data_IF_852594594827
#
_entry.id   IF_852594594827
#
_cell.length_a   1.000
_cell.length_b   1.000
_cell.length_c   1.000
_cell.angle_alpha   90.00
_cell.angle_beta   90.00
_cell.angle_gamma   90.00
#
_symmetry.space_group_name_H-M   'P 1'
#
loop_
_entity.id
_entity.type
_entity.pdbx_description
1 polymer ?
#
# COMPACT_ATOMS: atom_id res chain seq x y z
N UNK A 1 -34.45 -15.47 -16.55
CA UNK A 1 -35.11 -14.70 -15.58
C UNK A 1 -34.77 -14.63 -14.01
N UNK A 2 -34.07 -13.73 -13.57
CA UNK A 2 -33.37 -13.52 -12.71
C UNK A 2 -33.26 -12.50 -11.78
N UNK A 3 -33.91 -12.99 -10.64
CA UNK A 3 -34.32 -12.26 -9.48
C UNK A 3 -33.91 -11.16 -8.78
N UNK A 4 -33.91 -9.67 -9.16
CA UNK A 4 -34.04 -8.57 -8.92
C UNK A 4 -34.07 -8.50 -7.15
N UNK A 5 -33.47 -8.97 -6.87
CA UNK A 5 -33.72 -8.30 -4.83
C UNK A 5 -32.86 -7.05 -4.73
N UNK A 6 -33.87 -5.91 -4.84
CA UNK A 6 -33.59 -4.74 -4.27
C UNK A 6 -32.88 -4.43 -2.67
N UNK A 7 -31.85 -4.43 -2.15
CA UNK A 7 -31.44 -4.23 -0.57
C UNK A 7 -32.16 -2.84 -1.10
N UNK A 8 -33.62 -2.22 0.01
CA UNK A 8 -33.54 -0.85 0.58
C UNK A 8 -32.79 -0.97 1.99
N UNK A 9 -32.31 0.29 2.02
CA UNK A 9 -32.09 0.24 3.47
C UNK A 9 -33.03 0.22 4.56
N UNK A 10 -33.57 -0.43 4.98
CA UNK A 10 -34.15 -0.58 6.39
C UNK A 10 -33.10 0.06 7.67
N UNK A 11 -33.59 0.99 8.35
CA UNK A 11 -33.35 1.63 9.37
C UNK A 11 -32.90 0.09 10.87
N UNK A 12 -32.03 0.07 11.15
CA UNK A 12 -31.21 -0.37 12.03
C UNK A 12 -29.67 -1.18 11.45
N UNK A 13 -28.91 -0.24 11.25
CA UNK A 13 -27.89 -1.00 10.78
C UNK A 13 -26.95 -1.22 11.82
N UNK A 14 -26.63 -2.16 12.53
CA UNK A 14 -25.38 -2.44 13.37
C UNK A 14 -25.20 -3.81 12.35
N UNK A 15 -25.52 -3.58 11.47
CA UNK A 15 -24.99 -5.11 10.41
C UNK A 15 -23.63 -4.85 9.26
N UNK A 16 -22.17 -5.39 9.40
CA UNK A 16 -21.80 -5.59 8.28
C UNK A 16 -22.00 -6.41 6.96
N UNK A 17 -22.39 -5.58 6.28
CA UNK A 17 -23.13 -6.49 4.71
C UNK A 17 -21.85 -7.02 4.53
N UNK A 18 -21.33 -8.62 4.43
CA UNK A 18 -20.76 -9.28 3.61
C UNK A 18 -21.47 -10.14 2.65
N UNK A 19 -20.51 -10.29 1.68
CA UNK A 19 -21.10 -10.44 0.45
C UNK A 19 -19.84 -11.37 0.04
N UNK A 20 -20.14 -12.57 0.24
CA UNK A 20 -18.93 -13.56 -0.58
C UNK A 20 -19.15 -13.64 -1.91
N UNK A 21 -18.22 -12.80 -2.14
CA UNK A 21 -17.56 -12.86 -4.01
C UNK A 21 -16.99 -13.59 -4.54
N UNK A 22 -16.43 -14.48 -4.05
CA UNK A 22 -15.27 -15.37 -4.56
C UNK A 22 -15.62 -15.97 -5.54
N UNK A 23 -14.90 -16.28 -6.75
CA UNK A 23 -15.42 -17.15 -7.75
C UNK A 23 -14.89 -18.67 -7.96
N UNK A 24 -15.29 -19.17 -8.98
CA UNK A 24 -14.65 -20.69 -9.26
C UNK A 24 -13.87 -20.15 -10.73
N UNK A 25 -12.73 -19.55 -11.19
CA UNK A 25 -12.37 -19.05 -12.30
C UNK A 25 -12.24 -20.66 -12.73
N UNK A 26 -12.99 -21.14 -13.81
CA UNK A 26 -12.29 -21.75 -14.88
C UNK A 26 -11.27 -22.18 -15.55
N UNK A 27 -10.69 -23.58 -15.78
CA UNK A 27 -9.63 -23.60 -16.20
C UNK A 27 -10.14 -24.08 -17.84
N UNK A 28 -9.96 -22.96 -18.62
CA UNK A 28 -9.69 -23.27 -19.44
C UNK A 28 -9.21 -22.32 -20.68
N UNK A 29 -8.05 -21.96 -20.86
CA UNK A 29 -7.20 -21.41 -22.83
C UNK A 29 -5.70 -21.82 -22.28
N UNK A 30 -5.34 -22.75 -22.56
CA UNK A 30 -3.90 -23.13 -22.94
C UNK A 30 -3.70 -23.03 -24.71
N UNK A 31 -4.23 -21.60 -25.31
CA UNK A 31 -3.68 -21.74 -26.48
C UNK A 31 -2.28 -20.83 -26.76
N UNK A 32 -1.48 -21.04 -27.33
CA UNK A 32 -1.16 -20.78 -28.37
C UNK A 32 -0.35 -19.46 -28.43
N UNK A 33 0.78 -18.52 -28.12
CA UNK A 33 1.23 -17.23 -28.18
C UNK A 33 1.55 -17.06 -29.70
N UNK A 34 1.16 -16.42 -30.60
CA UNK A 34 1.60 -15.55 -31.32
C UNK A 34 2.04 -14.44 -31.03
N UNK A 35 3.83 -13.77 -31.41
CA UNK A 35 4.18 -13.18 -31.07
C UNK A 35 3.31 -11.40 -31.94
N UNK A 36 3.45 -10.22 -31.11
CA UNK A 36 2.90 -9.25 -32.05
C UNK A 36 3.52 -7.89 -31.54
N UNK A 37 4.85 -7.58 -32.11
CA UNK A 37 5.32 -6.52 -31.88
C UNK A 37 4.64 -5.16 -32.27
N UNK A 38 4.31 -4.49 -31.71
CA UNK A 38 4.18 -3.23 -32.05
C UNK A 38 3.74 -1.27 -30.89
N UNK A 39 4.77 -0.61 -31.18
CA UNK A 39 4.66 0.27 -30.06
C UNK A 39 3.41 1.20 -30.46
N UNK A 40 2.43 1.60 -29.10
CA UNK A 40 1.60 2.09 -29.29
C UNK A 40 2.15 3.77 -29.09
N UNK A 41 1.30 4.19 -29.90
CA UNK A 41 1.51 5.48 -29.84
C UNK A 41 0.54 6.88 -28.88
N UNK A 42 1.38 7.71 -28.09
CA UNK A 42 0.54 8.11 -26.93
C UNK A 42 -0.23 9.38 -28.01
N UNK A 43 -1.39 9.72 -28.73
CA UNK A 43 -1.75 10.55 -28.75
C UNK A 43 -1.88 11.73 -27.56
N UNK A 44 -1.07 12.92 -27.86
CA UNK A 44 -1.53 13.64 -27.03
C UNK A 44 -2.91 14.77 -27.58
N UNK A 45 -3.80 14.35 -26.35
CA UNK A 45 -5.04 15.01 -26.50
C UNK A 45 -5.28 15.58 -24.87
N UNK A 46 -5.04 17.12 -24.69
CA UNK A 46 -4.81 18.26 -23.39
C UNK A 46 -6.35 17.68 -22.70
N UNK A 47 -6.64 17.20 -21.70
CA UNK A 47 -7.25 16.89 -21.07
C UNK A 47 -6.34 17.48 -19.54
N UNK A 48 -7.37 18.63 -18.61
CA UNK A 48 -7.06 18.67 -17.31
C UNK A 48 -7.12 17.84 -16.19
N UNK A 49 -5.96 17.72 -15.41
CA UNK A 49 -5.12 16.99 -14.71
C UNK A 49 -6.21 15.95 -13.50
N UNK A 50 -6.64 14.88 -14.38
CA UNK A 50 -7.74 13.62 -13.20
C UNK A 50 -6.89 13.49 -12.19
N UNK A 51 -5.64 13.39 -12.75
CA UNK A 51 -4.46 13.23 -11.17
C UNK A 51 -5.04 14.35 -9.89
N UNK A 52 -5.26 15.47 -9.95
CA UNK A 52 -5.45 16.68 -8.78
C UNK A 52 -6.99 15.74 -7.90
N UNK A 53 -7.97 15.11 -8.97
CA UNK A 53 -9.20 15.01 -8.23
C UNK A 53 -9.00 13.32 -7.34
N UNK A 54 -7.81 12.45 -8.20
CA UNK A 54 -7.61 12.06 -7.71
C UNK A 54 -6.63 11.93 -6.11
N UNK A 55 -5.94 12.95 -6.41
CA UNK A 55 -4.98 12.96 -5.11
C UNK A 55 -5.95 13.92 -3.49
N UNK A 56 -6.89 14.60 -4.36
CA UNK A 56 -8.01 15.07 -3.37
C UNK A 56 -9.41 14.38 -2.70
N UNK A 57 -9.19 13.05 -3.42
CA UNK A 57 -10.28 12.31 -2.79
C UNK A 57 -9.76 11.37 -2.05
N UNK A 58 -8.40 10.85 -2.18
CA UNK A 58 -7.42 9.76 -1.36
C UNK A 58 -6.73 10.15 -0.08
N UNK A 59 -7.12 11.47 0.06
CA UNK A 59 -6.16 11.64 1.36
C UNK A 59 -6.49 10.82 2.80
N UNK A 60 -7.61 10.16 3.00
CA UNK A 60 -8.10 9.63 3.62
C UNK A 60 -8.45 8.06 3.54
N UNK A 61 -7.66 7.94 2.03
CA UNK A 61 -8.07 6.35 1.89
C UNK A 61 -7.15 5.20 1.92
N UNK A 62 -5.24 6.12 2.13
CA UNK A 62 -4.00 5.56 2.28
C UNK A 62 -3.99 4.56 3.42
N UNK A 63 -4.77 5.28 4.47
CA UNK A 63 -4.87 5.07 5.97
C UNK A 63 -5.32 3.34 5.93
N UNK A 64 -6.18 3.26 4.95
CA UNK A 64 -6.68 1.59 5.06
C UNK A 64 -5.97 0.64 4.20
N UNK A 65 -5.68 1.24 3.38
CA UNK A 65 -4.38 -0.15 2.31
C UNK A 65 -3.48 -0.02 3.16
N UNK A 66 -3.15 0.32 3.99
CA UNK A 66 -1.93 -0.61 5.12
C UNK A 66 -2.43 -1.34 6.18
N UNK A 67 -3.45 -0.97 6.81
CA UNK A 67 -4.58 -1.64 7.30
C UNK A 67 -4.83 -3.08 7.12
N UNK A 68 -5.17 -2.83 5.83
CA UNK A 68 -5.74 -3.97 5.53
C UNK A 68 -4.65 -5.21 4.65
N UNK A 69 -3.71 -4.41 3.98
CA UNK A 69 -2.40 -5.30 3.93
C UNK A 69 -1.55 -5.85 5.02
N UNK A 70 -1.68 -5.08 6.31
CA UNK A 70 -0.99 -5.98 7.31
C UNK A 70 -1.83 -6.89 7.74
N UNK A 71 -2.98 -6.30 8.24
CA UNK A 71 -3.95 -7.41 8.43
C UNK A 71 -3.77 -8.82 7.22
N UNK A 72 -4.04 -8.67 6.40
CA UNK A 72 -4.53 -9.59 5.58
C UNK A 72 -2.68 -10.45 5.40
N UNK A 73 -1.51 -9.85 5.94
CA UNK A 73 -0.25 -10.38 6.01
C UNK A 73 -0.09 -11.27 7.11
N UNK A 74 -0.70 -10.57 8.26
CA UNK A 74 -0.57 -11.62 9.06
C UNK A 74 -1.34 -13.03 9.61
N UNK A 75 -2.30 -12.75 8.73
CA UNK A 75 -2.95 -13.98 8.34
C UNK A 75 -1.93 -15.08 7.54
N UNK A 76 -2.19 -14.40 6.43
CA UNK A 76 -1.30 -15.22 5.60
C UNK A 76 0.30 -15.92 6.70
N UNK A 77 0.89 -15.32 7.24
CA UNK A 77 2.12 -15.15 8.36
C UNK A 77 1.52 -16.78 8.98
N UNK A 78 0.54 -16.68 9.77
CA UNK A 78 0.17 -18.00 10.77
C UNK A 78 0.16 -18.85 9.59
N UNK A 79 -0.03 -18.89 8.53
CA UNK A 79 -0.51 -20.16 7.64
C UNK A 79 1.25 -20.49 6.82
N UNK A 80 1.87 -19.86 6.69
CA UNK A 80 3.10 -19.61 6.44
C UNK A 80 3.28 -19.57 4.88
N UNK A 81 2.22 -18.23 4.71
CA UNK A 81 2.64 -18.13 3.43
C UNK A 81 3.08 -16.74 3.26
N UNK A 82 3.99 -16.57 2.32
CA UNK A 82 4.66 -15.27 1.70
C UNK A 82 3.90 -14.15 2.00
N UNK A 83 4.21 -12.88 2.23
CA UNK A 83 3.47 -11.84 2.51
C UNK A 83 2.73 -11.24 0.98
N UNK A 84 1.96 -10.60 0.97
CA UNK A 84 1.65 -9.60 -0.22
C UNK A 84 2.48 -8.17 -0.55
N UNK A 85 1.86 -7.96 -1.76
CA UNK A 85 3.10 -6.53 -2.31
C UNK A 85 1.85 -6.12 -2.72
N UNK A 86 1.75 -4.65 -2.39
CA UNK A 86 0.75 -3.78 -2.97
C UNK A 86 1.32 -3.91 -4.67
N UNK A 87 0.70 -3.64 -5.42
CA UNK A 87 0.99 -3.49 -6.66
C UNK A 87 -0.08 -2.13 -7.39
N UNK A 88 0.55 -0.82 -7.52
CA UNK A 88 0.15 0.04 -7.81
C UNK A 88 -0.74 0.31 -9.46
N UNK A 89 -0.65 -0.59 -10.18
CA UNK A 89 -2.24 -0.44 -11.33
C UNK A 89 -2.71 -1.30 -10.77
N UNK A 90 -2.57 -2.66 -9.77
CA UNK A 90 -4.40 -3.22 -9.31
C UNK A 90 -4.58 -2.08 -8.58
N UNK A 91 -4.03 -1.29 -7.59
CA UNK A 91 -4.77 -0.24 -6.64
C UNK A 91 -5.33 0.62 -7.68
N UNK A 92 -4.91 1.42 -8.83
CA UNK A 92 -6.02 1.62 -9.63
C UNK A 92 -6.97 1.07 -10.04
N UNK A 93 -6.83 0.26 -10.43
CA UNK A 93 -8.09 -1.05 -11.02
C UNK A 93 -8.89 -0.76 -9.72
N UNK A 94 -8.64 -1.41 -8.89
CA UNK A 94 -9.84 -1.88 -7.30
C UNK A 94 -9.97 -0.06 -6.95
N UNK A 95 -9.20 0.89 -7.12
CA UNK A 95 -9.66 2.40 -6.94
C UNK A 95 -10.98 2.71 -7.48
N UNK A 96 -10.40 2.47 -8.89
CA UNK A 96 -11.93 2.98 -9.75
C UNK A 96 -12.89 2.05 -9.37
N UNK A 97 -13.08 0.82 -8.96
CA UNK A 97 -13.94 0.35 -8.92
C UNK A 97 -14.55 0.48 -7.92
N UNK A 98 -13.95 0.52 -6.98
CA UNK A 98 -14.38 1.11 -5.45
C UNK A 98 -14.95 2.54 -5.93
N UNK A 99 -15.07 3.48 -6.34
CA UNK A 99 -15.39 5.09 -7.05
C UNK A 99 -17.24 4.49 -7.33
N UNK A 100 -16.81 3.58 -8.60
CA UNK A 100 -18.11 3.09 -8.78
C UNK A 100 -19.19 2.64 -8.04
N UNK A 101 -18.85 1.64 -7.30
CA UNK A 101 -19.16 0.94 -6.30
C UNK A 101 -19.63 1.96 -4.99
N UNK A 102 -19.32 3.48 -4.78
CA UNK A 102 -19.65 3.99 -3.88
C UNK A 102 -20.73 4.93 -4.93
N UNK A 103 -20.06 4.98 -5.83
CA UNK A 103 -21.50 6.13 -6.41
C UNK A 103 -22.77 5.86 -6.70
N UNK A 104 -22.72 4.43 -7.19
CA UNK A 104 -23.84 3.57 -7.71
C UNK A 104 -24.62 2.83 -6.56
N UNK A 105 -23.56 2.79 -5.17
CA UNK A 105 -24.57 2.49 -3.65
C UNK A 105 -24.61 0.93 -3.64
N UNK A 106 -23.83 0.17 -5.02
CA UNK A 106 -24.31 -1.44 -5.25
C UNK A 106 -23.07 -2.44 -5.51
N UNK A 107 -23.43 -3.06 -4.64
CA UNK A 107 -21.91 -3.92 -4.99
C UNK A 107 -21.99 -5.13 -6.27
N UNK A 108 -21.21 -4.94 -7.38
CA UNK A 108 -21.28 -5.62 -8.07
C UNK A 108 -19.20 -6.74 -8.27
N UNK A 109 -19.11 -7.16 -9.18
CA UNK A 109 -17.83 -7.73 -9.53
C UNK A 109 -16.98 -6.80 -9.99
N UNK A 110 -15.91 -6.59 -10.19
CA UNK A 110 -15.33 -5.38 -10.96
C UNK A 110 -14.92 -6.45 -12.93
N UNK A 111 -14.63 -7.65 -12.45
CA UNK A 111 -14.40 -8.69 -13.76
C UNK A 111 -12.75 -7.68 -14.00
N UNK A 112 -12.14 -7.33 -13.19
CA UNK A 112 -10.71 -6.13 -13.71
C UNK A 112 -10.12 -7.66 -14.15
N UNK A 113 -9.18 -7.52 -15.27
CA UNK A 113 -7.37 -7.97 -15.45
C UNK A 113 -6.49 -7.54 -14.99
N UNK A 114 -5.63 -8.06 -15.02
CA UNK A 114 -4.16 -7.36 -15.12
C UNK A 114 -3.16 -8.79 -15.66
N UNK A 115 -2.72 -7.98 -16.56
CA UNK A 115 -1.71 -9.19 -17.83
C UNK A 115 -2.66 -9.84 -18.28
N UNK A 116 -3.45 -9.90 -18.69
CA UNK A 116 -4.65 -10.57 -19.74
C UNK A 116 -5.25 -11.61 -18.46
N UNK A 117 -5.10 -11.89 -17.23
CA UNK A 117 -6.05 -12.62 -16.32
C UNK A 117 -6.51 -12.06 -15.30
N UNK A 118 -7.72 -12.48 -15.67
CA UNK A 118 -8.34 -12.29 -14.07
C UNK A 118 -8.56 -12.40 -12.70
N UNK A 119 -8.52 -11.14 -11.86
CA UNK A 119 -8.11 -10.88 -10.46
C UNK A 119 -9.03 -11.80 -9.54
N UNK A 120 -8.28 -12.40 -8.74
CA UNK A 120 -9.12 -12.45 -7.61
C UNK A 120 -10.19 -11.40 -6.96
N UNK A 121 -10.81 -11.26 -6.41
CA UNK A 121 -11.37 -10.09 -5.91
C UNK A 121 -12.68 -10.37 -4.53
N UNK A 122 -12.30 -9.37 -3.34
CA UNK A 122 -12.90 -9.63 -2.24
C UNK A 122 -13.42 -7.74 -2.03
N UNK A 123 -14.27 -7.78 -1.72
CA UNK A 123 -15.55 -6.62 -1.54
C UNK A 123 -16.49 -6.53 -0.57
N UNK A 124 -16.34 -5.47 0.74
CA UNK A 124 -16.76 -5.62 1.11
C UNK A 124 -17.47 -3.79 1.51
N UNK A 125 -18.12 -3.57 3.07
CA UNK A 125 -18.18 -1.56 2.93
C UNK A 125 -18.31 -2.19 4.42
N UNK A 126 -18.02 -0.66 5.17
CA UNK A 126 -18.19 -0.55 6.26
C UNK A 126 -18.29 0.70 6.78
N UNK A 127 -19.22 1.07 8.10
CA UNK A 127 -19.38 2.50 8.25
C UNK A 127 -17.56 3.38 8.78
N UNK A 128 -17.23 4.22 8.66
CA UNK A 128 -16.23 4.97 8.88
C UNK A 128 -15.85 4.54 10.62
N UNK A 129 -16.85 4.22 11.96
CA UNK A 129 -16.32 4.45 12.94
C UNK A 129 -16.04 3.08 12.89
N UNK A 130 -15.82 2.27 11.96
CA UNK A 130 -15.71 0.60 11.93
C UNK A 130 -13.97 0.11 12.10
N UNK A 131 -13.38 -0.74 12.00
CA UNK A 131 -12.27 -1.26 11.92
C UNK A 131 -12.47 -2.00 10.40
N UNK A 132 -11.61 -1.90 9.40
CA UNK A 132 -11.39 -2.75 8.54
C UNK A 132 -10.92 -4.38 8.90
N UNK A 133 -10.22 -4.19 10.01
CA UNK A 133 -9.49 -5.51 11.11
C UNK A 133 -10.66 -6.28 11.50
N UNK A 134 -11.87 -5.77 11.60
CA UNK A 134 -13.33 -6.23 12.26
C UNK A 134 -13.38 -7.65 11.29
N UNK A 135 -13.53 -6.72 9.59
CA UNK A 135 -14.07 -7.58 9.12
C UNK A 135 -13.28 -8.38 8.09
N UNK A 136 -12.07 -7.92 8.14
CA UNK A 136 -11.43 -9.12 7.53
C UNK A 136 -10.92 -10.40 8.86
N UNK A 137 -10.88 -10.10 10.00
CA UNK A 137 -10.84 -10.94 10.71
C UNK A 137 -12.00 -11.82 10.98
N UNK A 138 -13.36 -10.90 10.49
CA UNK A 138 -14.54 -12.14 10.64
C UNK A 138 -14.51 -13.27 9.58
N UNK A 139 -14.09 -13.06 8.11
CA UNK A 139 -13.83 -13.39 7.16
C UNK A 139 -13.11 -14.83 7.62
N UNK A 140 -11.97 -14.66 8.02
CA UNK A 140 -10.60 -15.33 8.63
C UNK A 140 -11.21 -16.13 9.92
N UNK A 141 -11.66 -15.78 10.99
CA UNK A 141 -12.06 -16.58 12.00
C UNK A 141 -13.35 -17.21 12.44
N UNK A 142 -14.08 -16.68 11.07
CA UNK A 142 -15.74 -18.03 10.63
C UNK A 142 -15.15 -19.30 9.64
N UNK A 143 -14.35 -19.03 9.03
CA UNK A 143 -14.16 -20.10 7.96
C UNK A 143 -12.71 -20.66 8.50
N UNK A 144 -11.54 -20.07 9.20
CA UNK A 144 -10.48 -21.51 9.62
C UNK A 144 -10.65 -22.36 10.25
N UNK A 145 -11.89 -21.92 11.01
CA UNK A 145 -11.88 -23.11 12.05
C UNK A 145 -12.82 -24.95 12.09
N UNK A 146 -13.52 -24.04 10.58
CA UNK A 146 -14.34 -25.20 9.91
C UNK A 146 -14.16 -25.71 8.43
N UNK A 147 -12.50 -24.60 8.01
CA UNK A 147 -12.26 -25.20 6.68
C UNK A 147 -11.52 -26.72 7.07
N UNK A 148 -11.99 -27.66 5.99
CA UNK A 148 -11.33 -28.34 6.11
C UNK A 148 -9.95 -28.81 4.70
N UNK A 149 -8.69 -28.68 5.18
CA UNK A 149 -7.41 -28.75 4.37
C UNK A 149 -6.97 -29.60 3.60
N UNK A 150 -7.97 -30.43 4.12
CA UNK A 150 -7.79 -31.80 2.59
C UNK A 150 -8.73 -32.18 1.87
N UNK A 151 -10.03 -31.27 1.43
CA UNK A 151 -10.82 -31.24 0.95
C UNK A 151 -9.98 -30.24 -0.85
N UNK A 152 -10.01 -31.18 -1.43
CA UNK A 152 -9.64 -30.82 -2.33
C UNK A 152 -10.10 -29.87 -3.91
N UNK A 153 -11.81 -29.93 -3.36
CA UNK A 153 -12.30 -28.56 -3.85
C UNK A 153 -13.43 -28.23 -3.33
N UNK A 154 -12.97 -27.15 -2.01
CA UNK A 154 -13.39 -26.21 -1.25
C UNK A 154 -14.59 -25.45 -2.19
N UNK A 155 -15.65 -24.94 -1.42
CA UNK A 155 -15.90 -23.79 -2.24
C UNK A 155 -15.33 -23.29 -1.62
N UNK A 156 -15.35 -22.15 -2.80
CA UNK A 156 -14.15 -20.48 -2.70
C UNK A 156 -14.97 -19.53 -1.60
N UNK A 157 -13.88 -18.95 -1.28
CA UNK A 157 -14.44 -18.00 0.28
C UNK A 157 -12.95 -16.68 0.12
N UNK A 158 -13.60 -15.95 0.74
CA UNK A 158 -12.61 -14.71 1.43
C UNK A 158 -11.62 -15.34 1.93
N UNK A 159 -11.45 -16.12 2.95
CA UNK A 159 -10.68 -16.94 3.28
C UNK A 159 -9.90 -17.47 2.83
N UNK A 160 -10.33 -18.09 2.18
CA UNK A 160 -9.24 -19.09 0.94
C UNK A 160 -8.28 -18.19 0.06
N UNK A 161 -9.06 -17.33 -0.37
CA UNK A 161 -8.55 -16.14 -0.97
C UNK A 161 -7.44 -15.43 -0.30
N UNK A 162 -7.28 -14.66 1.17
CA UNK A 162 -7.12 -14.44 1.99
C UNK A 162 -5.16 -14.63 2.21
N UNK A 163 -5.51 -16.21 2.23
CA UNK A 163 -4.57 -16.89 2.54
C UNK A 163 -3.95 -17.94 1.24
N UNK A 164 -4.32 -17.77 0.06
CA UNK A 164 -3.93 -18.32 -0.94
C UNK A 164 -2.51 -17.78 -1.51
N UNK A 165 -1.27 -19.64 -1.83
CA UNK A 165 -0.17 -19.08 -1.40
C UNK A 165 0.62 -18.31 -2.72
N UNK A 166 0.10 -18.99 -3.89
CA UNK A 166 0.14 -18.39 -5.28
C UNK A 166 -0.08 -16.84 -5.52
N UNK A 167 -0.89 -16.12 -4.38
CA UNK A 167 -1.29 -14.69 -4.87
C UNK A 167 -0.02 -14.04 -4.34
N UNK A 168 0.31 -13.37 -5.15
CA UNK A 168 1.65 -12.24 -4.77
C UNK A 168 1.47 -10.63 -4.45
N UNK A 169 0.43 -10.55 -5.16
CA UNK A 169 0.53 -8.86 -5.59
C UNK A 169 -1.14 -8.92 -4.82
N UNK A 170 -1.49 -7.34 -4.43
CA UNK A 170 -2.81 -7.34 -4.10
C UNK A 170 -2.57 -5.47 -4.77
N UNK A 171 -4.05 -5.48 -5.29
CA UNK A 171 -4.23 -3.97 -4.54
C UNK A 171 -5.56 -3.46 -4.08
N UNK A 172 -5.93 -2.51 -3.47
CA UNK A 172 -6.63 -2.10 -2.26
C UNK A 172 -7.54 -0.90 -3.11
N UNK A 173 -8.57 -0.46 -3.19
CA UNK A 173 -9.33 0.80 -3.60
C UNK A 173 -10.38 0.97 -2.18
N UNK A 174 -10.61 1.88 -1.48
CA UNK A 174 -11.35 2.72 -0.95
C UNK A 174 -12.56 3.97 -1.62
N UNK A 175 -13.52 4.04 -1.28
CA UNK A 175 -14.33 4.77 -1.36
C UNK A 175 -15.39 4.98 -0.58
N UNK A 176 -15.44 6.61 -0.49
CA UNK A 176 -16.71 6.65 0.62
C UNK A 176 -17.32 7.44 0.24
N UNK A 177 -18.74 7.15 0.82
CA UNK A 177 -19.80 7.81 0.19
C UNK A 177 -20.57 8.95 1.66
N UNK A 178 -21.12 9.74 0.85
CA UNK A 178 -21.56 10.97 1.83
C UNK A 178 -22.35 10.58 3.17
N UNK A 179 -22.77 9.42 3.42
CA UNK A 179 -23.27 8.53 4.68
C UNK A 179 -22.69 7.82 5.61
N UNK A 180 -21.30 8.48 5.05
CA UNK A 180 -19.39 8.15 5.93
C UNK A 180 -20.00 6.23 5.80
N UNK A 181 -20.09 5.60 4.83
CA UNK A 181 -19.85 4.42 4.22
C UNK A 181 -18.72 4.34 3.61
N UNK A 182 -17.56 3.29 3.68
CA UNK A 182 -16.44 3.25 2.92
C UNK A 182 -16.96 2.05 2.28
N UNK A 183 -16.62 1.53 1.34
CA UNK A 183 -16.83 0.91 -0.18
C UNK A 183 -15.13 0.29 -0.42
N UNK A 184 -14.66 -0.79 0.08
CA UNK A 184 -13.52 -1.37 -0.08
C UNK A 184 -13.57 -2.56 -1.15
N UNK A 185 -12.68 -2.45 -2.06
CA UNK A 185 -12.24 -3.96 -3.00
C UNK A 185 -10.63 -3.82 -3.04
N UNK A 186 -10.70 -5.22 -2.71
CA UNK A 186 -9.32 -6.31 -2.81
C UNK A 186 -9.08 -7.07 -3.92
N UNK A 187 -8.11 -6.68 -4.36
CA UNK A 187 -8.15 -7.46 -5.94
C UNK A 187 -6.39 -8.23 -5.70
N UNK A 188 -6.31 -9.32 -6.07
CA UNK A 188 -5.18 -10.04 -5.78
C UNK A 188 -4.76 -10.63 -7.29
N UNK A 189 -3.32 -11.37 -6.96
CA UNK A 189 -2.55 -11.06 -8.34
C UNK A 189 -1.64 -11.94 -8.24
N UNK A 190 -1.07 -13.34 -8.81
CA UNK A 190 -2.53 -14.00 -9.45
C UNK A 190 -3.45 -14.44 -8.74
N UNK A 191 -4.76 -14.80 -9.52
CA UNK A 191 -5.85 -15.04 -8.57
C UNK A 191 -5.80 -16.11 -7.67
N UNK A 192 -6.61 -15.77 -6.64
CA UNK A 192 -6.70 -17.83 -5.86
C UNK A 192 -8.15 -18.26 -6.08
N UNK A 193 -8.48 -19.01 -5.35
CA UNK A 193 -9.69 -20.02 -5.19
C UNK A 193 -9.55 -20.77 -6.63
N UNK A 194 -8.93 -21.17 -7.18
CA UNK A 194 -8.60 -21.94 -8.28
C UNK A 194 -9.37 -23.32 -8.32
N UNK A 195 -9.77 -23.99 -9.11
CA UNK A 195 -10.40 -25.64 -8.96
C UNK A 195 -9.41 -26.29 -8.89
N UNK A 196 -9.12 -27.29 -8.38
CA UNK A 196 -8.30 -28.23 -8.14
C UNK A 196 -6.99 -27.48 -7.90
N UNK A 197 -6.67 -26.82 -7.36
CA UNK A 197 -5.30 -25.99 -6.68
C UNK A 197 -5.47 -25.40 -5.26
N UNK A 198 -6.65 -25.85 -4.65
CA UNK A 198 -6.72 -25.57 -3.15
C UNK A 198 -5.57 -26.32 -2.09
N UNK A 199 -5.66 -27.49 -2.08
CA UNK A 199 -4.26 -28.41 -1.81
C UNK A 199 -2.91 -27.71 -1.58
N UNK A 200 -2.77 -27.33 -2.35
CA UNK A 200 -1.33 -26.47 -2.78
C UNK A 200 -1.32 -25.09 -1.86
N UNK A 201 -2.23 -24.20 -2.48
CA UNK A 201 -2.41 -22.89 -1.49
C UNK A 201 -3.17 -22.23 -0.56
N UNK A 202 -4.19 -23.50 0.13
CA UNK A 202 -4.44 -23.29 1.28
C UNK A 202 -4.00 -24.00 2.47
N UNK A 203 -2.97 -23.61 2.89
CA UNK A 203 -2.35 -24.34 3.99
C UNK A 203 -3.09 -23.97 5.07
N UNK A 204 -2.87 -25.74 5.94
CA UNK A 204 -2.97 -25.15 7.35
C UNK A 204 -2.40 -24.17 8.13
N UNK A 205 -2.64 -23.83 9.62
CA UNK A 205 -2.18 -22.26 10.08
C UNK A 205 -1.50 -23.83 10.97
N UNK A 206 0.09 -22.81 11.12
CA UNK A 206 1.03 -23.83 12.27
C UNK A 206 0.25 -23.71 13.36
N UNK A 207 0.53 -24.80 13.87
CA UNK A 207 0.60 -24.76 15.49
C UNK A 207 0.90 -24.07 15.90
N UNK A 208 0.52 -22.66 16.71
CA UNK A 208 0.94 -21.53 17.29
C UNK A 208 1.79 -22.63 18.75
N UNK A 209 3.25 -22.68 19.13
CA UNK A 209 3.10 -22.86 20.39
C UNK A 209 2.75 -21.43 21.08
N UNK A 210 2.60 -21.67 22.35
CA UNK A 210 1.61 -20.17 23.13
C UNK A 210 2.86 -19.73 23.71
N UNK A 211 3.57 -19.23 22.56
CA UNK A 211 4.14 -17.69 23.22
C UNK A 211 3.89 -16.22 23.18
N UNK A 212 3.92 -16.00 24.59
CA UNK A 212 3.24 -14.59 24.87
C UNK A 212 3.40 -13.30 23.93
N UNK A 213 2.73 -13.40 22.85
CA UNK A 213 3.13 -12.39 21.98
C UNK A 213 2.63 -11.54 21.88
N UNK A 214 3.24 -10.22 22.63
CA UNK A 214 2.83 -8.47 22.69
C UNK A 214 2.27 -8.39 21.77
N UNK A 215 1.15 -8.04 21.15
CA UNK A 215 0.49 -7.32 20.26
C UNK A 215 1.06 -5.65 19.84
N UNK A 216 1.96 -5.61 20.56
CA UNK A 216 1.97 -4.25 20.95
C UNK A 216 3.26 -3.46 19.76
N UNK A 217 3.93 -4.63 19.15
CA UNK A 217 4.87 -4.48 18.13
C UNK A 217 4.92 -4.16 16.76
N UNK A 218 3.62 -4.70 16.40
CA UNK A 218 3.20 -4.73 14.83
C UNK A 218 2.51 -3.16 14.41
N UNK A 219 1.47 -3.04 15.88
CA UNK A 219 0.47 -1.46 15.90
C UNK A 219 1.80 -0.34 16.00
N UNK A 220 2.14 -0.23 16.33
CA UNK A 220 3.51 0.53 16.31
C UNK A 220 4.32 0.92 15.12
N UNK A 221 5.09 -0.38 14.32
CA UNK A 221 5.18 -0.12 13.31
C UNK A 221 4.39 0.62 12.39
N UNK A 222 2.86 0.05 11.75
CA UNK A 222 2.26 0.72 11.15
C UNK A 222 2.13 1.62 11.04
N UNK A 223 1.52 2.52 12.10
CA UNK A 223 1.41 3.89 13.01
C UNK A 223 2.52 4.75 12.47
N UNK A 224 4.03 4.46 12.49
CA UNK A 224 5.19 5.22 12.59
C UNK A 224 5.41 5.81 10.84
N UNK A 225 5.22 4.25 10.22
CA UNK A 225 5.10 4.60 8.53
C UNK A 225 4.35 5.42 8.00
N UNK A 226 2.93 4.94 8.20
CA UNK A 226 2.07 6.13 8.25
C UNK A 226 2.03 7.57 8.45
N UNK A 227 3.01 8.10 9.38
CA UNK A 227 2.87 8.95 10.07
C UNK A 227 4.34 9.86 9.37
N UNK A 228 4.97 9.06 8.98
CA UNK A 228 6.39 9.31 8.29
C UNK A 228 5.51 10.10 6.73
N UNK A 229 4.73 9.09 6.01
CA UNK A 229 4.36 9.15 5.03
C UNK A 229 3.01 10.49 4.74
N UNK A 230 2.29 10.69 5.75
CA UNK A 230 1.58 11.70 6.06
C UNK A 230 2.35 13.21 6.01
N UNK A 231 3.17 13.35 6.82
CA UNK A 231 4.01 14.49 7.34
C UNK A 231 4.43 15.01 6.17
N UNK A 232 5.58 13.72 5.64
CA UNK A 232 6.35 14.14 4.22
C UNK A 232 5.31 14.88 3.21
N UNK A 233 3.71 14.80 3.00
CA UNK A 233 3.53 15.01 1.98
C UNK A 233 2.57 16.25 2.72
N UNK A 234 2.11 16.28 4.14
CA UNK A 234 1.75 17.79 4.45
C UNK A 234 2.37 19.08 4.32
N UNK A 235 4.13 18.43 4.54
CA UNK A 235 5.27 19.62 3.76
C UNK A 235 4.93 19.71 2.74
N UNK A 236 5.41 18.60 1.61
CA UNK A 236 4.73 18.96 0.31
C UNK A 236 3.86 19.61 -0.20
N UNK A 237 2.77 19.55 0.23
CA UNK A 237 1.63 20.40 -0.02
C UNK A 237 1.80 21.81 0.67
N UNK A 238 2.35 22.61 1.67
CA UNK A 238 3.34 23.75 1.74
C UNK A 238 4.08 24.33 1.29
N UNK A 239 4.91 23.39 0.43
CA UNK A 239 5.49 23.72 -0.76
C UNK A 239 4.77 23.72 -2.06
N UNK A 240 3.29 23.56 -2.27
CA UNK A 240 2.53 23.55 -3.77
C UNK A 240 3.38 22.41 -4.31
N UNK A 241 4.15 21.24 -4.14
CA UNK A 241 4.90 20.59 -4.77
C UNK A 241 3.43 19.10 -5.07
N UNK A 242 3.45 18.13 -5.87
CA UNK A 242 2.73 16.86 -6.42
C UNK A 242 3.03 16.60 -4.80
N UNK A 243 1.52 15.63 -4.30
CA UNK A 243 2.00 14.75 -3.34
C UNK A 243 2.37 13.32 -3.91
N UNK A 244 3.42 12.52 -2.96
CA UNK A 244 4.44 11.52 -3.28
C UNK A 244 3.06 10.18 -3.39
N UNK A 245 3.42 9.01 -3.95
CA UNK A 245 2.84 8.17 -3.27
C UNK A 245 3.45 7.34 -3.10
N UNK A 246 2.82 6.34 -2.01
CA UNK A 246 3.79 4.86 -1.15
C UNK A 246 3.66 4.18 -2.46
N UNK A 247 5.43 4.03 -2.22
CA UNK A 247 5.60 2.49 -3.16
C UNK A 247 6.02 1.11 -2.52
N UNK A 248 5.50 0.24 -2.51
CA UNK A 248 5.71 -1.59 -1.75
C UNK A 248 7.11 -1.52 -2.14
N UNK A 249 7.57 -1.56 -3.20
CA UNK A 249 9.00 -2.04 -3.72
C UNK A 249 10.06 -1.04 -3.06
N UNK A 250 9.60 -0.19 -3.26
CA UNK A 250 11.01 1.17 -2.57
C UNK A 250 10.32 0.67 -1.03
N UNK A 251 9.41 0.68 -0.31
CA UNK A 251 9.61 0.05 1.13
C UNK A 251 10.17 -0.86 1.23
N UNK A 252 10.13 -2.08 0.58
CA UNK A 252 11.35 -3.13 0.75
C UNK A 252 12.35 -2.75 0.77
N UNK A 253 12.88 -1.67 -0.51
CA UNK A 253 14.27 -1.58 0.01
C UNK A 253 14.71 -0.56 0.60
N UNK A 254 13.76 0.07 1.31
CA UNK A 254 13.85 1.45 2.86
C UNK A 254 14.09 -0.17 3.72
N UNK A 255 13.14 -0.49 4.59
CA UNK A 255 13.20 -2.12 5.43
C UNK A 255 14.64 -2.99 4.61
N UNK A 256 14.90 -3.59 3.69
CA UNK A 256 16.11 -3.81 3.75
C UNK A 256 17.14 -2.94 3.85
N UNK A 257 17.53 -2.03 3.42
CA UNK A 257 18.73 -1.00 3.90
C UNK A 257 19.04 -0.72 5.42
N UNK A 258 17.45 -0.18 6.02
CA UNK A 258 17.75 0.15 7.47
C UNK A 258 18.12 -1.00 8.04
N UNK A 259 17.52 -2.98 7.76
CA UNK A 259 18.34 -3.54 8.99
C UNK A 259 19.66 -3.88 8.51
N UNK A 260 20.25 -3.16 6.68
CA UNK A 260 21.35 -3.86 6.84
C UNK A 260 22.20 -2.62 7.61
N UNK A 261 21.77 -1.52 7.60
CA UNK A 261 22.64 -0.59 8.79
C UNK A 261 22.41 -0.67 10.47
N UNK A 262 21.88 -1.18 10.63
CA UNK A 262 21.22 -1.69 12.12
C UNK A 262 21.82 -2.94 12.75
N UNK A 263 22.21 -4.13 11.51
CA UNK A 263 23.05 -5.16 11.60
C UNK A 263 24.36 -4.61 11.94
N UNK A 264 24.98 -3.47 10.93
CA UNK A 264 26.59 -3.05 10.50
C UNK A 264 26.63 -2.13 11.66
N UNK A 265 25.30 -1.50 12.20
CA UNK A 265 26.07 -0.61 13.56
C UNK A 265 26.54 0.80 13.06
N UNK A 266 26.84 0.90 11.72
CA UNK A 266 26.54 2.27 11.20
C UNK A 266 25.77 2.79 10.04
N UNK A 267 25.97 4.21 9.65
CA UNK A 267 25.63 5.07 8.23
C UNK A 267 25.67 4.44 7.30
N UNK A 268 25.28 3.83 6.25
CA UNK A 268 25.61 3.33 4.48
C UNK A 268 25.34 4.75 3.92
N UNK A 269 26.17 4.58 2.87
CA UNK A 269 26.00 5.52 1.85
C UNK A 269 26.09 5.04 0.32
N UNK A 270 25.72 3.85 0.55
CA UNK A 270 25.23 3.14 -0.75
C UNK A 270 24.62 3.47 -2.08
N UNK A 271 24.74 3.74 -2.95
CA UNK A 271 23.24 3.54 -3.78
C UNK A 271 22.23 3.37 -4.07
N UNK A 272 21.37 2.89 -4.06
CA UNK A 272 19.96 1.80 -4.18
C UNK A 272 19.52 2.47 -5.79
N UNK A 273 19.33 1.71 -6.40
CA UNK A 273 18.77 1.57 -7.67
C UNK A 273 17.43 0.79 -7.75
N UNK A 274 16.04 2.10 -8.46
CA UNK A 274 14.96 1.48 -8.90
C UNK A 274 15.34 1.58 -10.37
N UNK A 275 14.26 0.38 -11.10
CA UNK A 275 14.50 0.35 -12.76
C UNK A 275 15.69 1.14 -13.63
N UNK A 276 16.79 0.45 -12.26
CA UNK A 276 18.14 1.00 -13.32
C UNK A 276 18.76 2.38 -13.35
N UNK A 277 17.48 3.21 -12.39
CA UNK A 277 17.98 4.74 -11.81
C UNK A 277 18.33 4.76 -10.39
N UNK A 278 19.09 5.35 -9.97
CA UNK A 278 18.99 5.97 -8.73
C UNK A 278 18.33 6.64 -7.98
N UNK A 279 18.05 6.06 -6.75
CA UNK A 279 16.82 6.40 -5.86
C UNK A 279 17.72 8.01 -4.93
N UNK A 280 16.81 8.78 -4.67
CA UNK A 280 17.04 9.58 -3.45
C UNK A 280 17.12 9.44 -1.96
N UNK A 281 17.75 9.62 -0.93
CA UNK A 281 17.49 8.85 0.17
C UNK A 281 17.43 10.17 1.34
N UNK A 282 16.56 10.10 1.93
CA UNK A 282 16.51 10.56 3.75
C UNK A 282 16.97 9.54 4.64
N UNK A 283 17.75 9.68 5.59
CA UNK A 283 18.20 8.81 6.69
C UNK A 283 18.11 9.44 8.23
N UNK A 284 17.85 8.30 9.40
CA UNK A 284 17.85 9.07 10.33
C UNK A 284 17.97 8.24 11.16
N UNK A 285 19.14 8.32 12.56
CA UNK A 285 19.86 7.36 12.90
C UNK A 285 19.82 8.39 14.68
N UNK A 286 18.85 7.09 15.27
CA UNK A 286 18.38 8.09 17.34
C UNK A 286 19.00 7.01 17.96
N UNK A 287 19.89 7.32 19.19
CA UNK A 287 19.75 6.15 20.21
C UNK A 287 18.65 6.32 21.19
N UNK A 288 17.35 7.40 20.68
CA UNK A 288 16.27 7.53 21.58
C UNK A 288 15.21 6.60 20.77
N UNK A 289 14.48 5.85 21.39
CA UNK A 289 13.37 4.83 21.54
C UNK A 289 12.11 5.98 21.14
N UNK A 290 12.29 7.13 21.13
CA UNK A 290 11.15 8.36 21.79
C UNK A 290 10.64 8.87 20.35
N UNK A 291 10.89 8.52 19.61
CA UNK A 291 10.71 9.17 18.18
C UNK A 291 9.16 8.75 17.40
N UNK A 292 8.58 9.46 17.27
CA UNK A 292 7.14 9.10 16.23
C UNK A 292 7.64 9.05 14.78
N UNK A 293 6.49 8.44 14.00
CA UNK A 293 7.05 8.95 12.13
C UNK A 293 7.18 10.70 11.93
N UNK A 294 6.28 11.31 12.63
CA UNK A 294 5.78 12.66 11.91
C UNK A 294 7.61 13.59 13.07
N UNK A 295 7.44 12.62 14.02
CA UNK A 295 8.95 13.73 14.47
C UNK A 295 10.07 14.08 13.61
N UNK A 296 10.09 12.32 13.10
CA UNK A 296 11.30 12.13 12.19
C UNK A 296 11.52 13.05 11.12
N UNK A 297 10.14 12.81 10.30
CA UNK A 297 9.70 13.94 9.07
C UNK A 297 10.24 15.48 9.80
N UNK A 298 9.75 15.96 10.59
CA UNK A 298 9.94 17.01 11.30
C UNK A 298 11.63 17.21 11.32
N UNK A 299 12.30 16.51 11.91
CA UNK A 299 13.67 16.48 11.74
C UNK A 299 14.22 17.28 10.42
N UNK A 300 14.01 15.99 9.62
CA UNK A 300 14.47 16.20 8.17
C UNK A 300 13.54 17.65 7.51
N UNK A 301 12.57 18.09 7.85
CA UNK A 301 11.96 19.40 7.36
C UNK A 301 12.59 20.40 7.63
N UNK A 302 13.34 20.58 9.43
CA UNK A 302 13.87 21.60 10.32
C UNK A 302 15.38 22.04 9.08
N UNK A 303 15.86 21.37 8.47
CA UNK A 303 16.81 21.83 7.33
C UNK A 303 16.51 23.19 7.29
N UNK A 304 15.01 23.34 6.26
CA UNK A 304 14.83 24.53 5.61
C UNK A 304 15.20 25.74 6.05
N UNK A 305 15.48 25.70 7.63
CA UNK A 305 16.18 27.14 8.02
C UNK A 305 17.54 27.47 7.88
N UNK A 306 18.62 26.54 7.64
CA UNK A 306 19.43 26.91 6.46
C UNK A 306 19.21 26.90 4.94
N UNK A 307 18.17 26.46 4.33
CA UNK A 307 17.71 26.59 3.28
C UNK A 307 18.04 28.22 2.56
N UNK A 308 18.71 28.60 1.80
CA UNK A 308 18.96 30.14 1.12
C UNK A 308 17.83 29.94 -0.23
N UNK A 309 16.29 30.45 -0.22
CA UNK A 309 15.79 29.85 -1.20
C UNK A 309 16.14 31.21 -2.36
N UNK A 310 16.93 32.33 -1.85
CA UNK A 310 17.37 33.40 -2.95
C UNK A 310 18.55 32.93 -3.39
N UNK A 311 19.56 32.57 -2.87
CA UNK A 311 20.81 32.40 -3.47
C UNK A 311 21.21 30.55 -3.15
N UNK A 312 20.78 30.09 -3.91
CA UNK A 312 21.36 28.48 -4.19
C UNK A 312 22.12 28.23 -4.21
N UNK A 313 23.04 28.38 -4.64
CA UNK A 313 24.74 28.43 -4.93
C UNK A 313 25.12 28.41 -3.53
N UNK A 314 24.65 29.39 -2.46
CA UNK A 314 25.12 29.16 -1.02
C UNK A 314 24.63 28.36 0.07
N UNK A 315 23.65 27.58 -0.78
CA UNK A 315 23.00 26.22 0.43
C UNK A 315 24.82 25.39 0.27
N UNK A 316 24.79 24.68 1.69
CA UNK A 316 25.68 23.29 2.22
C UNK A 316 24.92 22.68 1.86
N UNK A 317 25.36 21.59 0.64
CA UNK A 317 23.81 20.66 0.27
C UNK A 317 24.27 19.55 1.24
N UNK A 318 25.18 19.23 1.74
CA UNK A 318 24.98 18.03 3.10
C UNK A 318 23.98 18.68 4.46
N UNK A 319 23.89 20.03 4.59
CA UNK A 319 23.06 20.20 5.22
C UNK A 319 21.86 20.86 5.72
N UNK A 320 21.44 20.59 4.16
CA UNK A 320 19.76 20.58 3.39
C UNK A 320 19.62 19.52 2.82
N UNK A 321 20.16 18.10 2.51
CA UNK A 321 19.49 17.09 1.80
C UNK A 321 18.74 16.58 2.35
N UNK A 322 18.45 16.28 3.57
CA UNK A 322 16.87 16.04 3.65
C UNK A 322 15.63 16.71 3.57
N UNK A 323 15.99 17.84 3.64
CA UNK A 323 14.04 18.91 3.73
C UNK A 323 14.15 18.81 1.93
N UNK A 324 15.78 19.03 1.12
CA UNK A 324 15.54 19.77 -0.75
C UNK A 324 15.02 17.85 -0.73
N UNK A 325 15.37 16.71 -0.97
CA UNK A 325 14.80 15.47 -1.20
C UNK A 325 13.26 15.63 -0.59
N UNK A 326 12.74 15.83 0.87
CA UNK A 326 11.28 15.44 0.94
C UNK A 326 10.50 16.35 0.34
N UNK A 327 10.83 17.46 -0.57
CA UNK A 327 10.03 18.42 -1.20
C UNK A 327 10.20 18.71 -2.51
N UNK A 328 11.51 18.03 -2.57
CA UNK A 328 11.92 18.00 -4.70
C UNK A 328 10.40 17.38 -5.61
N UNK A 329 10.37 18.77 -5.89
CA UNK A 329 9.15 18.66 -7.22
C UNK A 329 9.02 17.53 -7.57
N UNK A 330 10.05 16.73 -8.10
CA UNK A 330 9.88 16.01 -9.23
C UNK A 330 10.25 14.23 -8.98
N UNK A 331 9.98 14.70 -7.71
CA UNK A 331 9.86 13.14 -6.66
C UNK A 331 7.99 12.78 -6.93
N UNK A 332 8.29 11.16 -7.35
CA UNK A 332 6.40 10.93 -7.32
C UNK A 332 6.79 9.69 -6.83
N UNK A 333 7.35 9.29 -6.10
CA UNK A 333 6.90 8.05 -5.35
C UNK A 333 8.08 7.93 -3.73
N UNK A 334 7.27 7.16 -2.89
CA UNK A 334 8.70 6.75 -1.50
C UNK A 334 8.28 5.80 -0.89
N UNK A 335 9.16 4.94 -0.35
CA UNK A 335 9.17 3.98 0.30
C UNK A 335 9.81 4.01 1.50
N UNK A 336 9.48 3.79 2.82
CA UNK A 336 9.75 4.29 4.04
C UNK A 336 10.06 2.78 5.16
N UNK A 337 11.23 3.11 5.70
CA UNK A 337 12.04 1.36 6.59
C UNK A 337 12.52 2.02 7.60
N UNK A 338 12.20 1.10 8.70
CA UNK A 338 13.14 1.22 9.63
C UNK A 338 13.25 0.05 10.23
N UNK A 339 14.42 -0.42 10.98
CA UNK A 339 15.19 -1.39 11.87
C UNK A 339 15.55 -0.47 13.42
N UNK A 340 15.90 -1.37 14.22
CA UNK A 340 16.43 -1.36 15.44
C UNK A 340 17.58 -2.51 15.83
N UNK A 341 18.70 -1.72 16.27
CA UNK A 341 20.10 -2.10 16.51
C UNK A 341 19.51 -3.12 17.83
N UNK A 342 20.33 -4.06 18.34
CA UNK A 342 20.81 -5.08 19.83
C UNK A 342 21.04 -3.58 20.72
N UNK A 343 21.75 -2.68 20.34
CA UNK A 343 21.97 -1.45 21.14
C UNK A 343 20.63 -0.26 21.58
N UNK A 344 19.96 -0.96 20.82
CA UNK A 344 18.28 0.28 20.55
C UNK A 344 18.53 1.45 19.78
N UNK A 345 19.60 1.23 19.20
CA UNK A 345 19.78 2.47 18.15
C UNK A 345 18.93 2.53 17.17
N UNK A 346 17.69 3.29 16.51
CA UNK A 346 17.11 3.42 15.95
C UNK A 346 17.21 3.52 14.23
N UNK A 347 17.33 3.09 13.36
CA UNK A 347 17.70 3.59 11.71
C UNK A 347 16.60 3.55 11.27
N UNK A 348 16.11 4.72 10.32
CA UNK A 348 15.23 4.87 9.69
C UNK A 348 15.28 5.55 8.36
N UNK A 349 14.83 4.84 7.11
CA UNK A 349 15.34 5.35 6.02
C UNK A 349 13.79 5.69 4.67
N UNK A 350 13.79 6.86 4.09
CA UNK A 350 13.07 7.07 2.91
C UNK A 350 13.60 7.00 1.69
N UNK A 351 13.33 5.98 0.56
CA UNK A 351 13.36 6.27 -0.55
C UNK A 351 12.59 6.68 -1.76
N UNK A 352 13.20 7.61 -2.41
CA UNK A 352 12.35 8.65 -2.97
C UNK A 352 12.78 8.34 -4.57
N UNK A 353 11.52 8.49 -5.82
CA UNK A 353 11.41 8.12 -6.97
C UNK A 353 10.69 9.30 -8.12
N UNK A 354 11.15 9.16 -9.16
CA UNK A 354 12.99 9.97 -9.15
C UNK A 354 13.80 10.15 -8.19
N UNK A 355 15.44 10.62 -7.95
CA UNK A 355 15.99 11.15 -7.11
C UNK A 355 15.66 12.53 -6.70
N UNK A 356 15.85 12.91 -5.89
CA UNK A 356 16.09 14.34 -5.82
C UNK A 356 17.58 14.90 -5.61
N UNK A 357 17.88 16.25 -5.24
CA UNK A 357 19.15 16.92 -4.64
C UNK A 357 20.08 16.35 -6.20
N UNK A 358 19.38 16.44 -7.68
CA UNK A 358 20.01 16.66 -8.50
C UNK A 358 20.70 17.91 -9.03
N UNK A 359 21.66 17.86 -8.87
CA UNK A 359 22.66 19.39 -9.55
C UNK A 359 22.15 19.66 -11.18
N UNK A 360 22.12 21.09 -10.01
CA UNK A 360 21.59 22.22 -11.46
C UNK A 360 20.17 22.00 -11.26
N UNK A 361 19.08 21.31 -10.84
CA UNK A 361 17.87 21.23 -10.43
C UNK A 361 16.95 21.57 -9.43
N UNK A 362 17.69 22.44 -8.47
CA UNK A 362 17.42 23.02 -7.32
C UNK A 362 15.99 24.06 -7.50
N UNK A 363 16.55 24.54 -8.21
CA UNK A 363 15.80 26.26 -8.54
C UNK A 363 14.49 25.41 -8.83
N UNK A 364 13.95 24.10 -10.01
CA UNK A 364 12.88 23.78 -10.31
C UNK A 364 12.23 22.95 -9.06
N UNK A 365 12.69 22.44 -7.94
CA UNK A 365 12.36 21.15 -7.54
C UNK A 365 12.04 21.89 -6.20
N UNK A 366 12.71 22.79 -5.76
CA UNK A 366 12.92 23.20 -4.36
C UNK A 366 12.55 24.81 -4.03
N UNK A 367 11.18 24.32 -4.23
CA UNK A 367 9.96 25.46 -3.97
C UNK A 367 9.81 26.21 -2.99
N UNK A 368 9.56 27.73 -2.20
CA UNK A 368 9.47 28.15 -1.17
C UNK A 368 7.58 27.81 -0.71
N UNK A 369 7.42 28.08 0.79
CA UNK A 369 6.01 27.57 1.10
C UNK A 369 5.52 28.65 0.11
N UNK A 370 3.61 28.04 0.03
CA UNK A 370 2.94 28.66 -0.81
C UNK A 370 2.07 29.69 0.49
N UNK A 371 2.14 30.38 0.52
CA UNK A 371 0.76 31.76 1.42
C UNK A 371 -0.30 31.19 1.58
#
# INVERSE_FOLDING_TARGET
MGCRQCCKPHSNINNTFEFNTSRDIPQNQSKEFGTFDNPINVINSGLLPKEEIFLKSNKNNFKYYFEILEIINTYRKRHNVDPLNLNNDINLLSQKHSDKIARENYIELSYNKYNNTELGEIIFCFKENNSPENIISSFYEKECHKYNFKNKNPKPSNFTQIIWKNSKYVGIGCSKTRENIIYTVINFYPPGNIKNEFLENVLPPKEERKSNYSSNKSDHKINFLEELFYRNNEYREKHGVPLLILNPSLTTKANEFANLMAENDFMMDEEIEYFGENCGKNIFISKNNNYDGKKICDEWYEEIKEYNFINMKKNDKEKVKNFTQLIWKNSEQVGFGWANNNKGICYVVGIYYPCGNVEGKYQENVLPEIE
#
